data_IF_831051325277
#
_entry.id   IF_831051325277
#
_cell.length_a   1.000
_cell.length_b   1.000
_cell.length_c   1.000
_cell.angle_alpha   90.00
_cell.angle_beta   90.00
_cell.angle_gamma   90.00
#
_symmetry.space_group_name_H-M   'P 1'
#
loop_
_entity.id
_entity.type
_entity.pdbx_description
1 polymer ?
#
# COMPACT_ATOMS: atom_id res chain seq x y z
N UNK A 1 26.62 0.38 4.87
CA UNK A 1 26.53 0.37 3.62
C UNK A 1 25.46 -0.64 3.23
N UNK A 2 24.75 -0.78 4.36
CA UNK A 2 23.55 -2.10 4.22
C UNK A 2 22.44 -1.72 4.33
N UNK A 3 22.00 -0.60 4.83
CA UNK A 3 20.93 -0.30 5.10
C UNK A 3 19.35 0.01 3.84
N UNK A 4 20.03 0.70 2.73
CA UNK A 4 19.68 0.76 1.36
C UNK A 4 19.04 -0.57 1.05
N UNK A 5 19.38 -1.81 1.19
CA UNK A 5 19.06 -2.88 0.63
C UNK A 5 17.74 -3.46 1.16
N UNK A 6 17.65 -3.79 2.38
CA UNK A 6 16.34 -3.50 3.41
C UNK A 6 15.51 -2.69 3.41
N UNK A 7 15.82 -1.67 3.08
CA UNK A 7 14.77 0.01 3.14
C UNK A 7 14.17 -0.50 1.71
N UNK A 8 14.89 -0.15 0.58
CA UNK A 8 14.53 -0.99 -0.66
C UNK A 8 13.55 -2.18 -1.32
N UNK A 9 13.31 -3.04 -0.13
CA UNK A 9 12.86 -4.67 -0.03
C UNK A 9 11.41 -4.40 0.50
N UNK A 10 11.17 -3.21 1.17
CA UNK A 10 9.93 -2.62 1.61
C UNK A 10 8.90 -2.03 0.75
N UNK A 11 9.46 -1.13 0.39
CA UNK A 11 8.88 0.15 -0.95
C UNK A 11 8.39 -0.95 -2.17
N UNK A 12 9.60 -1.76 -3.05
CA UNK A 12 9.30 -2.84 -3.55
C UNK A 12 8.25 -3.39 -3.49
N UNK A 13 7.88 -4.42 -2.39
CA UNK A 13 6.98 -5.44 -2.25
C UNK A 13 5.63 -4.49 -1.80
N UNK A 14 5.60 -3.23 -1.27
CA UNK A 14 4.03 -2.58 -1.17
C UNK A 14 4.19 -1.83 -2.61
N UNK A 15 5.08 -1.90 -3.73
CA UNK A 15 4.49 -1.75 -5.05
C UNK A 15 4.19 -2.82 -5.78
N UNK A 16 4.97 -3.78 -5.08
CA UNK A 16 4.42 -4.94 -6.43
C UNK A 16 3.05 -5.82 -6.00
N UNK A 17 2.78 -5.61 -4.37
CA UNK A 17 1.34 -6.28 -4.02
C UNK A 17 0.11 -4.97 -4.67
N UNK A 18 0.88 -3.90 -4.35
CA UNK A 18 -0.21 -2.76 -5.27
C UNK A 18 -0.72 -2.92 -6.51
N UNK A 19 0.62 -3.06 -7.79
CA UNK A 19 0.15 -3.45 -9.27
C UNK A 19 -0.38 -4.84 -9.12
N UNK A 20 -0.26 -5.83 -8.07
CA UNK A 20 -1.26 -7.24 -8.44
C UNK A 20 -2.75 -6.03 -8.30
N UNK A 21 -2.98 -5.28 -7.32
CA UNK A 21 -4.58 -4.61 -7.21
C UNK A 21 -5.56 -4.55 -8.50
N UNK A 22 -6.19 -4.63 -8.52
CA UNK A 22 -7.45 -4.76 -9.27
C UNK A 22 -7.69 -3.03 -9.09
N UNK A 23 -7.46 -1.98 -9.78
CA UNK A 23 -7.87 -0.55 -9.84
C UNK A 23 -6.62 0.13 -9.44
N UNK A 24 -5.32 -0.58 -9.56
CA UNK A 24 -4.32 0.46 -9.60
C UNK A 24 -3.93 0.18 -10.91
N UNK A 25 -3.56 1.33 -11.16
CA UNK A 25 -2.31 1.88 -12.46
C UNK A 25 -0.69 1.72 -12.47
N UNK A 26 -0.73 0.95 -13.06
CA UNK A 26 1.38 1.28 -12.52
C UNK A 26 1.66 1.53 -13.97
N UNK A 27 2.72 2.84 -13.75
CA UNK A 27 3.68 3.38 -14.82
C UNK A 27 5.27 3.56 -14.47
N UNK A 28 5.95 2.96 -15.24
CA UNK A 28 7.36 3.44 -14.35
C UNK A 28 7.48 4.76 -15.93
N UNK A 29 8.21 5.61 -14.65
CA UNK A 29 8.45 6.76 -15.66
C UNK A 29 9.99 6.69 -16.27
N UNK A 30 10.41 7.59 -17.32
CA UNK A 30 11.69 7.48 -17.59
C UNK A 30 12.74 8.51 -16.87
N UNK A 31 12.54 8.81 -15.64
CA UNK A 31 13.15 9.37 -14.42
C UNK A 31 13.77 8.52 -13.11
N UNK A 32 12.82 7.21 -13.43
CA UNK A 32 13.14 6.07 -12.82
C UNK A 32 12.70 6.35 -11.07
N UNK A 33 11.32 7.48 -11.31
CA UNK A 33 9.95 7.25 -10.43
C UNK A 33 8.97 6.27 -11.72
N UNK A 34 8.17 6.05 -9.93
CA UNK A 34 7.10 5.22 -10.16
C UNK A 34 5.95 5.70 -10.18
N UNK A 35 4.52 6.18 -11.24
CA UNK A 35 3.37 6.18 -11.19
C UNK A 35 2.44 5.37 -10.95
N UNK A 36 1.48 5.73 -9.72
CA UNK A 36 0.47 4.21 -8.76
C UNK A 36 -0.51 5.83 -9.38
N UNK A 37 -1.29 5.02 -9.84
CA UNK A 37 -3.36 5.66 -10.25
C UNK A 37 -3.98 4.41 -9.14
N UNK A 38 -4.16 4.81 -8.16
CA UNK A 38 -5.24 4.02 -7.37
C UNK A 38 -6.40 4.23 -7.30
N UNK A 39 -7.39 3.76 -7.55
CA UNK A 39 -8.78 3.84 -8.09
C UNK A 39 -9.77 3.18 -7.27
N UNK A 40 -10.56 3.59 -6.46
CA UNK A 40 -11.67 3.14 -5.45
C UNK A 40 -12.75 3.10 -5.31
N UNK A 41 -13.97 3.07 -5.52
CA UNK A 41 -15.18 3.52 -5.12
C UNK A 41 -15.66 4.65 -6.46
N UNK A 42 -15.09 4.47 -7.58
CA UNK A 42 -15.09 5.60 -8.75
C UNK A 42 -14.44 6.98 -8.20
N UNK A 43 -13.68 7.19 -7.11
CA UNK A 43 -12.11 7.65 -6.87
C UNK A 43 -11.07 7.12 -7.41
N UNK A 44 -10.35 8.35 -7.93
CA UNK A 44 -8.81 8.01 -8.00
C UNK A 44 -8.16 8.82 -7.36
N UNK A 45 -6.68 8.47 -6.77
CA UNK A 45 -5.48 9.17 -6.72
C UNK A 45 -4.59 8.87 -7.76
N UNK A 46 -3.59 9.87 -7.75
CA UNK A 46 -2.26 9.33 -8.83
C UNK A 46 -1.41 9.72 -7.36
N UNK A 47 -0.35 8.73 -7.17
CA UNK A 47 0.77 8.70 -5.96
C UNK A 47 2.40 8.48 -7.12
N UNK A 48 2.99 9.46 -6.61
CA UNK A 48 4.34 9.27 -7.27
C UNK A 48 5.43 8.98 -6.11
N UNK A 49 6.29 7.89 -6.44
CA UNK A 49 7.14 6.99 -5.93
C UNK A 49 8.64 7.15 -6.77
N UNK A 50 9.60 7.44 -5.70
CA UNK A 50 11.04 7.03 -6.39
C UNK A 50 11.46 5.80 -6.14
N UNK A 51 12.09 5.56 -7.10
CA UNK A 51 12.55 4.53 -7.92
C UNK A 51 13.82 3.68 -6.75
N UNK A 52 14.61 5.12 -6.67
CA UNK A 52 15.58 4.73 -5.80
C UNK A 52 14.91 5.29 -4.56
N UNK A 53 15.00 4.30 -3.54
CA UNK A 53 14.81 5.05 -1.92
C UNK A 53 15.79 6.11 -1.60
N UNK A 54 15.48 7.07 -1.27
CA UNK A 54 16.28 8.35 -0.39
C UNK A 54 16.69 8.03 0.55
N UNK A 55 17.21 8.88 1.22
CA UNK A 55 17.27 9.08 2.64
C UNK A 55 16.35 8.58 3.58
N UNK A 56 16.17 8.11 4.82
CA UNK A 56 15.06 7.61 5.80
C UNK A 56 14.07 8.67 5.67
N UNK A 57 14.22 9.94 5.97
CA UNK A 57 12.96 11.06 5.51
C UNK A 57 12.04 10.62 4.55
N UNK A 58 12.97 10.92 3.22
CA UNK A 58 12.35 10.53 2.01
C UNK A 58 11.56 9.17 2.15
N UNK A 59 11.92 8.24 1.87
CA UNK A 59 11.16 7.12 2.25
C UNK A 59 9.93 7.13 3.24
N UNK A 60 9.88 7.47 4.49
CA UNK A 60 8.95 7.95 5.81
C UNK A 60 7.68 8.93 4.63
N UNK A 61 8.06 10.28 3.94
CA UNK A 61 7.77 10.73 3.48
C UNK A 61 6.77 9.94 2.19
N UNK A 62 6.97 9.00 1.29
CA UNK A 62 6.36 8.05 0.94
C UNK A 62 5.02 7.26 0.92
N UNK A 63 6.12 6.77 2.47
CA UNK A 63 4.41 5.67 3.19
C UNK A 63 3.62 6.70 3.72
N UNK A 64 4.65 7.92 4.00
CA UNK A 64 2.85 8.92 4.63
C UNK A 64 2.16 9.46 3.48
N UNK A 65 2.82 9.35 2.18
CA UNK A 65 2.12 9.84 1.32
C UNK A 65 0.77 8.91 0.46
N UNK A 66 1.29 7.59 0.57
CA UNK A 66 0.79 6.47 0.37
C UNK A 66 -0.54 6.27 0.73
N UNK A 67 -0.38 6.48 2.28
CA UNK A 67 -1.10 5.97 3.34
C UNK A 67 -1.73 7.24 3.49
N UNK A 68 -1.86 8.09 3.01
CA UNK A 68 -2.57 9.79 3.27
C UNK A 68 -3.42 9.19 1.94
N UNK A 69 -3.26 9.09 0.78
CA UNK A 69 -3.75 8.59 -0.46
C UNK A 69 -5.02 7.38 -0.15
N UNK A 70 -4.48 6.71 0.36
CA UNK A 70 -5.18 5.04 0.70
C UNK A 70 -6.90 5.64 1.92
N UNK A 71 -6.27 6.71 2.50
CA UNK A 71 -7.41 6.91 3.37
C UNK A 71 -7.86 7.76 2.76
N UNK A 72 -7.79 9.24 1.69
CA UNK A 72 -8.34 9.64 1.13
C UNK A 72 -9.57 8.85 0.44
N UNK A 73 -8.97 7.87 -0.35
CA UNK A 73 -9.92 7.23 -1.02
C UNK A 73 -10.81 6.03 -0.05
N UNK A 74 -10.74 6.54 1.24
CA UNK A 74 -11.42 5.63 2.22
C UNK A 74 -11.47 4.26 2.62
N UNK A 75 -9.99 3.93 1.45
CA UNK A 75 -9.31 2.42 2.07
C UNK A 75 -8.49 2.76 3.33
N UNK A 76 -9.02 2.59 4.34
CA UNK A 76 -8.34 2.36 6.12
C UNK A 76 -7.82 1.30 6.49
N UNK A 77 -6.85 1.38 7.15
CA UNK A 77 -6.26 0.00 8.36
C UNK A 77 -7.53 0.07 9.00
N UNK A 78 -7.33 -1.45 9.35
CA UNK A 78 -8.33 -2.12 10.71
C UNK A 78 -9.76 -1.97 10.36
N UNK A 79 -10.23 -1.54 9.04
CA UNK A 79 -11.87 -1.54 8.47
C UNK A 79 -12.33 -2.93 8.69
N UNK A 80 -13.82 -2.92 9.11
CA UNK A 80 -14.37 -4.39 8.97
C UNK A 80 -15.15 -4.42 7.80
N UNK A 81 -14.89 -5.76 6.75
CA UNK A 81 -15.82 -5.75 5.55
C UNK A 81 -16.70 -6.06 6.62
N UNK A 82 -17.75 -4.56 5.73
CA UNK A 82 -19.60 -4.63 5.56
C UNK A 82 -19.88 -5.25 4.07
N UNK A 83 -20.60 -6.54 4.10
CA UNK A 83 -21.25 -7.04 2.89
C UNK A 83 -22.37 -6.37 2.89
N UNK A 84 -23.04 -5.89 1.39
CA UNK A 84 -24.03 -5.51 1.30
C UNK A 84 -25.02 -6.37 2.26
N UNK A 85 -26.32 -5.87 2.55
CA UNK A 85 -27.32 -6.31 2.93
C UNK A 85 -28.45 -7.72 1.47
N UNK A 86 -27.96 -8.78 2.49
CA UNK A 86 -29.16 -9.50 1.33
C UNK A 86 -30.11 -9.30 0.99
N UNK A 87 -30.38 -9.64 0.06
CA UNK A 87 -31.80 -9.33 -0.57
C UNK A 87 -32.69 -10.32 -0.60
N UNK A 88 -33.80 -10.19 -0.05
CA UNK A 88 -35.07 -11.82 0.20
C UNK A 88 -34.72 -12.76 -1.23
N UNK A 89 -33.92 -12.66 -2.34
CA UNK A 89 -33.77 -13.04 -3.63
C UNK A 89 -32.53 -14.08 -3.59
N UNK A 90 -33.28 -15.81 -3.83
CA UNK A 90 -32.07 -16.49 -3.53
C UNK A 90 -30.75 -15.40 -4.23
N UNK A 91 -29.27 -16.46 -3.60
CA UNK A 91 -28.41 -15.72 -4.64
C UNK A 91 -27.72 -16.71 -5.59
N UNK A 92 -27.17 -16.11 -6.84
CA UNK A 92 -27.04 -16.68 -7.98
C UNK A 92 -25.58 -17.18 -7.67
N UNK A 93 -25.37 -18.24 -8.61
CA UNK A 93 -23.45 -18.45 -8.19
C UNK A 93 -22.80 -16.95 -8.22
N UNK A 94 -22.98 -16.18 -9.16
CA UNK A 94 -22.33 -15.10 -9.87
C UNK A 94 -22.34 -13.93 -8.76
N UNK A 95 -23.39 -14.16 -8.31
CA UNK A 95 -23.60 -13.35 -6.78
C UNK A 95 -22.59 -13.52 -5.98
N UNK A 96 -22.51 -14.75 -5.72
CA UNK A 96 -21.68 -15.25 -4.36
C UNK A 96 -20.41 -14.86 -4.94
N UNK A 97 -20.00 -15.68 -6.22
CA UNK A 97 -18.08 -15.11 -6.44
C UNK A 97 -18.28 -13.54 -6.54
N UNK A 98 -19.05 -12.64 -7.37
CA UNK A 98 -19.13 -11.23 -6.88
C UNK A 98 -18.39 -10.81 -5.53
N UNK A 99 -19.27 -11.57 -4.03
CA UNK A 99 -18.61 -11.01 -3.13
C UNK A 99 -17.64 -11.88 -2.13
N UNK A 100 -17.31 -12.96 -2.69
CA UNK A 100 -15.95 -13.78 -2.90
C UNK A 100 -14.88 -12.88 -3.01
N UNK A 101 -14.66 -12.12 -4.22
CA UNK A 101 -14.06 -11.06 -4.80
C UNK A 101 -14.24 -10.01 -3.97
N UNK A 102 -15.05 -9.32 -4.06
CA UNK A 102 -15.19 -8.01 -2.91
C UNK A 102 -14.43 -8.56 -1.42
N UNK A 103 -14.32 -9.67 -0.90
CA UNK A 103 -14.10 -9.63 0.01
C UNK A 103 -12.30 -9.99 0.03
N UNK A 104 -12.03 -10.40 -1.36
CA UNK A 104 -10.72 -10.90 -1.67
C UNK A 104 -10.21 -9.49 -1.60
N UNK A 105 -10.67 -8.74 -2.51
CA UNK A 105 -10.17 -7.46 -3.20
C UNK A 105 -9.93 -6.38 -1.34
N UNK A 106 -11.20 -6.70 -0.74
CA UNK A 106 -10.99 -5.94 0.67
C UNK A 106 -9.60 -6.76 1.56
N UNK A 107 -9.31 -7.96 1.90
CA UNK A 107 -8.46 -8.13 2.23
C UNK A 107 -7.20 -8.07 1.76
N UNK A 108 -6.72 -7.94 0.59
CA UNK A 108 -6.06 -7.47 -0.43
C UNK A 108 -5.39 -6.05 0.13
N UNK A 109 -6.39 -5.17 0.39
CA UNK A 109 -5.94 -3.93 0.65
C UNK A 109 -6.14 -3.67 2.15
N UNK A 110 -6.41 -4.47 3.45
CA UNK A 110 -5.79 -4.85 4.69
C UNK A 110 -4.57 -4.46 4.57
N UNK A 111 -4.02 -6.16 3.83
CA UNK A 111 -2.28 -6.64 3.51
C UNK A 111 -1.30 -5.40 2.97
N UNK A 112 -1.84 -4.63 2.32
CA UNK A 112 -1.01 -3.54 2.02
C UNK A 112 -0.84 -2.79 3.55
N UNK A 113 -1.98 -2.48 3.53
CA UNK A 113 -1.83 -1.54 4.81
C UNK A 113 -0.78 -2.27 5.88
N UNK A 114 -1.00 -3.44 6.33
CA UNK A 114 0.02 -3.89 7.35
C UNK A 114 1.40 -3.97 6.75
N UNK A 115 1.68 -3.92 4.99
CA UNK A 115 2.77 -4.40 5.13
C UNK A 115 3.31 -2.85 4.84
N UNK A 116 2.20 -2.04 4.50
CA UNK A 116 3.16 -0.23 4.80
C UNK A 116 3.09 0.28 6.25
N UNK A 117 2.46 -0.53 7.21
CA UNK A 117 2.78 -0.17 8.74
C UNK A 117 4.02 -0.87 9.28
N UNK A 118 4.16 -1.93 8.62
CA UNK A 118 5.29 -3.01 8.86
C UNK A 118 6.83 -1.82 8.66
N UNK A 119 6.90 -1.37 7.30
CA UNK A 119 7.93 -0.48 6.45
C UNK A 119 8.00 0.64 7.65
N UNK A 120 7.05 1.08 7.97
CA UNK A 120 7.23 2.35 9.03
C UNK A 120 7.76 1.71 10.39
N UNK A 121 7.36 0.87 10.57
CA UNK A 121 8.14 0.46 11.38
C UNK A 121 9.28 0.21 11.77
N UNK A 122 9.92 -1.00 10.81
CA UNK A 122 11.07 -1.12 10.25
C UNK A 122 12.02 0.27 10.18
N UNK A 123 11.65 1.25 9.24
CA UNK A 123 12.17 2.40 8.85
C UNK A 123 12.16 3.03 10.56
N UNK A 124 11.19 3.20 11.40
CA UNK A 124 11.78 3.55 12.43
C UNK A 124 12.91 3.20 13.81
N UNK A 125 13.42 1.74 13.66
CA UNK A 125 13.99 0.98 14.10
C UNK A 125 15.29 1.23 13.85
N UNK A 126 15.46 1.08 12.60
CA UNK A 126 16.66 1.05 11.91
C UNK A 126 17.43 2.24 11.86
N UNK A 127 16.42 3.66 12.15
CA UNK A 127 16.99 4.95 12.50
C UNK A 127 17.43 5.67 13.70
N UNK A 128 16.39 4.42 14.68
CA UNK A 128 17.04 4.34 16.37
C UNK A 128 18.49 3.60 15.85
N UNK A 129 18.85 2.25 15.50
CA UNK A 129 20.20 1.89 15.47
C UNK A 129 21.56 2.66 14.62
N UNK A 130 20.92 3.41 13.67
CA UNK A 130 21.63 4.60 12.87
C UNK A 130 22.44 5.19 14.13
N UNK A 131 21.33 5.99 14.95
CA UNK A 131 21.72 6.70 15.77
C UNK A 131 22.46 6.66 16.81
N UNK A 132 22.15 5.53 17.47
CA UNK A 132 23.00 4.84 17.98
C UNK A 132 24.87 4.52 17.79
N UNK A 133 24.65 4.01 16.79
CA UNK A 133 26.02 3.80 16.19
C UNK A 133 27.09 5.15 15.61
N UNK A 134 26.53 6.60 15.25
CA UNK A 134 26.80 7.42 15.56
C UNK A 134 27.87 7.85 16.42
N UNK A 135 27.41 7.11 17.95
CA UNK A 135 27.61 8.12 19.18
C UNK A 135 29.11 6.96 19.62
N UNK A 136 28.93 5.85 18.82
CA UNK A 136 30.53 5.11 19.49
C UNK A 136 31.50 5.25 18.68
#
# INVERSE_FOLDING_TARGET
MSDSAAQNRWLKAVVEQLRAMEGVEYEALKDGRTALVISNNGDSKKVFMAGAAGDFRAQKSQFGQLRKALTELGIKEGMTFVAAKRSRKPMSPEMLAARVRQQKEFDAWQEVWRTIRQAEKALDVEFEISQMLDYY
#
